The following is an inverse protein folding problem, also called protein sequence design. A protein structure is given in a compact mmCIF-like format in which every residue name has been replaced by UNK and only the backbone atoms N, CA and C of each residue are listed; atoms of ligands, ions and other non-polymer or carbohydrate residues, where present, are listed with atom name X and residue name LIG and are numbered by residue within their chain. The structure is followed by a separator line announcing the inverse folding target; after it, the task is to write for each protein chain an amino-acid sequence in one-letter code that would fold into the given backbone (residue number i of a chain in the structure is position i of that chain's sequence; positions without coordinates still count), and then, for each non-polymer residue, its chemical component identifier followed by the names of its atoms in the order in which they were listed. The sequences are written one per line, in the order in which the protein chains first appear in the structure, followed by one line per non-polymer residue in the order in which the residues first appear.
data_IF_771280244840
#
_entry.id   IF_771280244840
#
_cell.length_a   1.000
_cell.length_b   1.000
_cell.length_c   1.000
_cell.angle_alpha   90.00
_cell.angle_beta   90.00
_cell.angle_gamma   90.00
#
_symmetry.space_group_name_H-M   'P 1'
#
loop_
_entity.id
_entity.type
_entity.pdbx_description
1 polymer ?
#
# COMPACT_ATOMS: atom_id res chain seq x y z
N UNK A 1 -11.67 -3.59 -0.72
CA UNK A 1 -12.33 -3.02 0.27
C UNK A 1 -12.14 -3.68 1.85
N UNK A 2 -11.62 -3.35 2.58
CA UNK A 2 -11.25 -4.10 4.02
C UNK A 2 -12.45 -4.75 4.61
N UNK A 3 -13.51 -5.40 4.23
CA UNK A 3 -14.29 -6.00 4.70
C UNK A 3 -14.57 -7.10 5.38
N UNK A 4 -13.28 -7.66 5.75
CA UNK A 4 -13.03 -9.32 6.07
C UNK A 4 -13.10 -9.39 7.63
N UNK A 5 -13.17 -8.25 8.43
CA UNK A 5 -13.06 -7.98 10.63
C UNK A 5 -14.41 -8.22 10.51
N UNK A 6 -15.32 -8.21 9.54
CA UNK A 6 -16.70 -8.86 10.07
C UNK A 6 -17.37 -7.57 11.33
N UNK A 7 -17.27 -6.77 11.06
CA UNK A 7 -18.27 -5.26 11.98
C UNK A 7 -18.39 -4.07 10.49
N UNK A 8 -19.68 -3.61 11.64
CA UNK A 8 -19.80 -1.98 10.84
C UNK A 8 -18.34 -1.47 10.68
N UNK A 9 -18.00 -1.30 11.69
CA UNK A 9 -16.97 -0.45 11.37
C UNK A 9 -15.35 -0.89 10.67
N UNK A 10 -14.61 -0.18 9.74
CA UNK A 10 -13.69 -0.48 9.14
C UNK A 10 -12.22 -1.07 9.93
N UNK A 11 -11.93 -2.07 9.71
CA UNK A 11 -10.31 -2.34 10.41
C UNK A 11 -9.10 -1.10 11.13
N UNK A 12 -9.32 0.09 10.02
CA UNK A 12 -8.39 1.29 10.05
C UNK A 12 -8.88 1.74 11.17
N UNK A 13 -10.20 1.57 11.83
CA UNK A 13 -10.70 2.43 13.01
C UNK A 13 -11.02 1.33 14.42
N UNK A 14 -10.41 0.45 13.98
CA UNK A 14 -10.54 -0.29 15.23
C UNK A 14 -8.78 0.07 16.14
N UNK A 15 -8.84 0.26 17.65
CA UNK A 15 -8.01 0.13 18.25
C UNK A 15 -6.97 -1.14 18.30
N UNK A 16 -5.80 -0.66 18.51
CA UNK A 16 -4.86 -1.54 18.61
C UNK A 16 -4.34 -1.64 20.61
N UNK A 17 -3.96 -2.26 21.06
CA UNK A 17 -3.64 -2.85 22.59
C UNK A 17 -3.56 -0.70 23.91
N UNK A 18 -2.93 -0.24 23.15
CA UNK A 18 -2.36 1.25 23.38
C UNK A 18 -3.76 2.06 23.04
N UNK A 19 -4.91 1.85 22.73
CA UNK A 19 -6.02 2.12 22.75
C UNK A 19 -5.68 3.01 21.20
N UNK A 20 -4.78 3.43 20.24
CA UNK A 20 -5.07 4.48 19.13
C UNK A 20 -5.18 3.12 17.96
N UNK A 21 -6.24 3.68 16.97
CA UNK A 21 -6.46 3.17 15.89
C UNK A 21 -5.38 2.84 14.77
N UNK A 22 -5.77 1.66 13.93
CA UNK A 22 -4.59 1.08 12.87
C UNK A 22 -4.16 2.70 12.30
N UNK A 23 -5.23 2.82 11.45
CA UNK A 23 -5.14 4.32 11.13
C UNK A 23 -3.85 5.37 11.65
N UNK A 24 -4.22 5.72 12.90
CA UNK A 24 -3.43 6.44 13.75
C UNK A 24 -1.96 6.18 13.46
N UNK A 25 -1.64 4.68 13.65
CA UNK A 25 -0.06 4.42 13.78
C UNK A 25 0.33 4.32 12.68
N UNK A 26 -0.47 3.86 11.57
CA UNK A 26 0.07 4.07 9.54
C UNK A 26 0.26 5.57 9.74
N UNK A 27 -0.64 6.87 10.00
CA UNK A 27 -0.17 7.87 9.69
C UNK A 27 0.94 8.61 10.41
N UNK A 28 1.22 7.98 11.87
CA UNK A 28 2.15 8.90 12.11
C UNK A 28 3.35 8.21 11.80
N UNK A 29 3.28 6.96 11.48
CA UNK A 29 5.19 6.89 11.12
C UNK A 29 5.61 7.77 9.69
N UNK A 30 4.46 8.19 9.07
CA UNK A 30 4.62 9.10 7.82
C UNK A 30 5.04 10.38 8.11
N UNK A 31 4.12 10.84 9.20
CA UNK A 31 3.98 12.04 9.64
C UNK A 31 5.41 12.44 10.70
N UNK A 32 5.89 11.49 11.18
CA UNK A 32 7.37 11.97 11.51
C UNK A 32 8.23 11.78 10.99
N UNK A 33 8.75 11.35 9.62
CA UNK A 33 9.48 10.75 9.15
C UNK A 33 9.80 12.33 7.96
N UNK A 34 10.76 12.94 8.09
CA UNK A 34 11.52 14.07 7.32
C UNK A 34 11.57 13.77 6.05
N UNK A 35 11.57 12.31 5.24
CA UNK A 35 11.69 12.52 4.24
C UNK A 35 10.41 12.22 3.27
N UNK A 36 9.34 12.06 4.53
CA UNK A 36 7.83 12.38 4.02
C UNK A 36 7.38 13.90 3.87
N UNK A 37 6.78 14.53 2.79
CA UNK A 37 6.50 16.26 3.05
C UNK A 37 4.92 16.39 2.71
N UNK A 38 4.22 15.32 2.37
CA UNK A 38 2.91 15.44 1.59
C UNK A 38 2.15 14.17 2.37
N UNK A 39 1.32 14.15 3.21
CA UNK A 39 0.08 12.79 3.11
C UNK A 39 -0.88 12.89 2.60
N UNK A 40 -1.51 12.44 1.65
CA UNK A 40 -2.98 12.78 1.68
C UNK A 40 -3.60 10.73 1.61
N UNK A 41 -4.44 11.36 2.36
CA UNK A 41 -5.88 10.07 2.82
C UNK A 41 -6.43 9.36 2.22
N UNK A 42 -6.72 8.24 1.33
CA UNK A 42 -7.95 7.87 0.66
C UNK A 42 -8.48 6.85 1.75
N UNK A 43 -10.28 7.36 1.26
CA UNK A 43 -11.03 6.59 2.49
C UNK A 43 -11.87 6.43 2.01
N UNK A 44 -12.69 5.35 2.18
CA UNK A 44 -14.15 5.25 1.62
C UNK A 44 -14.71 6.34 2.03
N UNK A 45 -15.72 6.54 1.06
CA UNK A 45 -16.59 7.77 1.24
C UNK A 45 -17.12 8.07 2.89
N UNK A 46 -17.83 7.33 3.62
CA UNK A 46 -18.83 7.37 4.52
C UNK A 46 -17.94 7.47 5.48
N UNK A 47 -16.91 7.32 5.84
CA UNK A 47 -15.64 7.97 6.91
C UNK A 47 -14.49 8.73 6.96
N UNK A 48 -14.93 9.60 5.68
CA UNK A 48 -14.20 10.74 5.70
C UNK A 48 -14.12 12.19 6.75
N UNK A 49 -15.77 12.01 6.98
CA UNK A 49 -15.36 12.70 8.16
C UNK A 49 -15.20 12.75 9.61
N UNK A 50 -15.09 11.14 10.16
CA UNK A 50 -14.39 10.36 10.70
C UNK A 50 -13.00 11.06 10.90
N UNK A 51 -12.39 10.99 9.51
CA UNK A 51 -10.95 10.79 9.25
C UNK A 51 -10.49 12.19 9.50
N UNK A 52 -11.09 13.41 8.75
CA UNK A 52 -10.92 15.10 8.86
C UNK A 52 -10.62 14.86 10.53
N UNK A 53 -11.92 14.37 11.53
CA UNK A 53 -11.84 14.73 12.83
C UNK A 53 -10.46 13.91 13.27
N UNK A 54 -10.14 12.75 12.75
CA UNK A 54 -9.05 12.09 13.51
C UNK A 54 -7.45 13.02 12.98
N UNK A 55 -7.06 13.67 12.27
CA UNK A 55 -6.38 14.63 11.53
C UNK A 55 -6.46 15.89 12.23
N UNK A 56 -7.33 16.25 12.58
CA UNK A 56 -7.68 17.46 13.69
C UNK A 56 -7.38 17.07 15.16
N UNK A 57 -7.56 16.03 15.31
CA UNK A 57 -7.34 15.48 16.66
C UNK A 57 -5.85 15.14 17.12
N UNK A 58 -4.82 14.56 15.91
CA UNK A 58 -3.47 14.13 15.99
C UNK A 58 -2.73 15.33 15.41
N UNK A 59 -3.34 16.71 15.65
CA UNK A 59 -2.78 17.87 14.98
C UNK A 59 -1.74 17.42 13.89
N UNK A 60 -2.12 16.35 12.89
CA UNK A 60 -1.47 16.06 11.56
C UNK A 60 -1.34 16.95 10.63
N UNK A 61 -0.18 17.45 10.49
CA UNK A 61 0.79 18.79 9.84
C UNK A 61 0.94 18.70 8.27
N UNK A 62 1.08 17.43 7.82
CA UNK A 62 1.71 16.99 6.71
C UNK A 62 0.01 16.53 5.82
N UNK A 63 -0.63 15.73 6.78
CA UNK A 63 -2.03 15.36 5.75
C UNK A 63 -2.79 16.77 5.32
N UNK A 64 -2.71 17.04 3.77
CA UNK A 64 -2.98 17.92 3.08
C UNK A 64 -4.36 17.58 2.85
N UNK A 65 -5.00 16.22 3.00
CA UNK A 65 -5.89 16.06 1.90
C UNK A 65 -6.66 14.32 2.50
N UNK A 66 -8.36 14.46 2.92
CA UNK A 66 -8.87 13.24 3.08
C UNK A 66 -9.35 12.82 1.77
N UNK A 67 -9.91 12.34 0.79
CA UNK A 67 -9.86 12.17 -0.03
C UNK A 67 -11.26 10.70 -0.43
N UNK A 68 -12.01 10.54 -1.08
CA UNK A 68 -12.62 9.22 -1.59
C UNK A 68 -11.55 8.31 -2.29
N UNK A 69 -11.79 7.67 -1.84
CA UNK A 69 -11.38 6.02 -2.71
C UNK A 69 -12.46 5.52 -4.21
N UNK A 70 -11.80 4.63 -4.73
CA UNK A 70 -12.59 4.37 -5.68
C UNK A 70 -13.37 2.75 -5.20
N UNK A 71 -13.85 2.23 -6.41
CA UNK A 71 -14.38 0.98 -6.02
C UNK A 71 -13.69 -0.50 -5.81
N UNK A 72 -12.43 0.04 -6.52
CA UNK A 72 -11.30 -1.08 -6.82
C UNK A 72 -9.98 -0.05 -5.69
N UNK A 73 -8.94 -1.10 -5.49
CA UNK A 73 -7.91 -0.35 -5.24
C UNK A 73 -7.09 0.26 -6.02
N UNK A 74 -6.97 0.07 -7.21
CA UNK A 74 -6.31 0.72 -8.04
C UNK A 74 -7.01 1.86 -8.61
N UNK A 75 -8.51 2.23 -8.29
CA UNK A 75 -9.27 3.59 -8.23
C UNK A 75 -8.91 4.53 -7.58
N UNK A 76 -8.50 3.72 -6.30
CA UNK A 76 -8.16 4.69 -5.01
C UNK A 76 -6.84 5.28 -4.90
N UNK A 77 -5.93 4.29 -5.50
CA UNK A 77 -4.42 4.76 -5.86
C UNK A 77 -4.41 6.43 -6.94
N UNK A 78 -5.11 5.60 -8.07
CA UNK A 78 -5.29 6.97 -9.00
C UNK A 78 -5.57 8.37 -8.65
N UNK A 79 -6.84 7.91 -7.77
CA UNK A 79 -7.41 9.05 -7.21
C UNK A 79 -6.66 10.07 -6.27
N UNK A 80 -5.78 8.97 -5.85
CA UNK A 80 -4.47 10.26 -4.95
C UNK A 80 -3.46 10.96 -5.97
N UNK A 81 -3.11 9.87 -6.84
CA UNK A 81 -2.50 10.54 -8.11
C UNK A 81 -2.87 11.77 -8.75
N UNK A 82 -3.90 11.71 -9.08
CA UNK A 82 -4.69 12.20 -10.14
C UNK A 82 -4.65 13.79 -9.61
N UNK A 83 -4.68 14.10 -8.42
CA UNK A 83 -4.73 15.42 -7.35
C UNK A 83 -3.54 16.28 -8.16
N UNK A 84 -2.67 15.70 -8.24
CA UNK A 84 -1.30 16.45 -8.59
C UNK A 84 -1.02 16.53 -9.99
N UNK A 85 -1.66 15.10 -10.87
CA UNK A 85 -1.01 15.39 -12.48
C UNK A 85 -1.34 16.48 -13.32
N UNK A 86 -2.40 17.40 -12.24
CA UNK A 86 -3.00 19.04 -13.39
C UNK A 86 -2.16 19.69 -12.83
N UNK A 87 -1.47 19.63 -11.96
CA UNK A 87 -0.55 20.95 -11.14
C UNK A 87 0.93 20.79 -11.68
N UNK A 88 0.74 21.68 -12.60
CA UNK A 88 2.07 22.27 -13.81
C UNK A 88 3.04 22.64 -13.31
N UNK A 89 3.46 22.69 -11.76
CA UNK A 89 3.87 22.90 -10.48
C UNK A 89 4.39 21.97 -9.99
N UNK A 90 4.69 19.98 -10.15
CA UNK A 90 4.94 19.25 -9.38
C UNK A 90 6.42 18.80 -9.75
N UNK A 91 7.15 18.76 -8.28
CA UNK A 91 8.67 19.02 -8.86
C UNK A 91 8.78 18.23 -9.19
N UNK A 92 10.17 17.84 -10.22
CA UNK A 92 10.75 16.79 -11.17
C UNK A 92 11.03 15.59 -10.33
N UNK A 93 11.64 16.07 -9.21
CA UNK A 93 12.06 15.08 -8.01
C UNK A 93 11.10 14.55 -7.22
N UNK A 94 9.59 14.62 -7.30
CA UNK A 94 8.31 14.13 -6.56
C UNK A 94 8.30 12.65 -6.83
N UNK A 95 8.03 11.76 -5.74
CA UNK A 95 8.04 10.27 -5.57
C UNK A 95 6.50 10.30 -5.00
N UNK A 96 6.28 9.19 -5.08
CA UNK A 96 4.59 8.85 -4.62
C UNK A 96 4.84 7.62 -4.13
N UNK A 97 4.47 7.70 -2.49
CA UNK A 97 4.62 6.58 -1.82
C UNK A 97 2.87 5.75 -1.99
N UNK A 98 2.72 4.89 -1.96
CA UNK A 98 1.60 3.84 -1.59
C UNK A 98 1.84 2.89 -0.48
N UNK A 99 0.97 3.37 0.60
CA UNK A 99 1.25 2.28 1.75
C UNK A 99 -0.39 2.03 2.28
N UNK A 100 -0.17 0.63 2.78
CA UNK A 100 -1.40 0.05 3.31
C UNK A 100 -1.88 0.71 4.43
N UNK A 101 -2.89 1.99 4.56
CA UNK A 101 -3.23 2.02 6.04
C UNK A 101 -3.60 0.88 6.88
N UNK A 102 -3.43 -0.20 6.75
CA UNK A 102 -3.91 -1.54 7.67
C UNK A 102 -2.40 -2.12 8.10
N UNK A 103 -1.35 -1.61 7.92
CA UNK A 103 0.18 -1.99 8.03
C UNK A 103 0.60 -0.80 9.15
N UNK A 104 0.42 -0.48 10.21
CA UNK A 104 0.81 0.18 11.51
C UNK A 104 1.93 0.38 11.78
N UNK A 105 2.71 -0.91 11.58
CA UNK A 105 3.76 -0.90 12.28
C UNK A 105 5.12 -0.97 11.17
N UNK A 106 4.84 -0.37 10.56
CA UNK A 106 6.14 0.47 9.34
C UNK A 106 7.11 1.05 10.06
N UNK A 107 8.11 0.77 9.94
CA UNK A 107 9.15 1.53 10.93
C UNK A 107 10.25 2.46 10.45
N UNK A 108 10.32 3.20 10.95
CA UNK A 108 11.04 4.80 10.48
C UNK A 108 12.70 3.87 9.82
N UNK A 109 12.95 2.99 9.92
CA UNK A 109 13.94 2.41 9.47
C UNK A 109 13.66 1.72 7.79
N UNK A 110 12.45 1.27 7.77
CA UNK A 110 11.86 0.73 6.43
C UNK A 110 11.71 2.32 5.48
N UNK A 111 10.73 3.45 5.78
CA UNK A 111 11.11 4.83 5.57
C UNK A 111 12.50 5.04 4.87
N UNK A 112 13.28 4.81 5.65
CA UNK A 112 14.70 5.79 5.65
C UNK A 112 15.40 4.76 4.51
N UNK A 113 15.19 3.25 4.59
CA UNK A 113 16.10 2.45 3.16
C UNK A 113 15.22 2.85 1.85
N UNK A 114 13.76 3.00 2.18
CA UNK A 114 12.65 3.07 1.02
C UNK A 114 13.46 4.67 0.38
N UNK A 115 13.58 5.91 1.05
CA UNK A 115 14.01 7.07 0.29
C UNK A 115 15.76 6.70 0.35
N UNK A 116 16.46 6.47 0.66
CA UNK A 116 18.16 6.14 0.40
C UNK A 116 17.76 5.50 -1.29
N UNK A 117 17.11 4.33 -1.55
CA UNK A 117 16.89 3.50 -2.17
C UNK A 117 16.27 4.71 -3.77
N UNK A 118 15.20 5.10 -3.24
CA UNK A 118 14.71 6.40 -4.81
C UNK A 118 15.90 7.50 -4.51
N UNK A 119 17.36 7.17 -4.22
CA UNK A 119 18.16 8.35 -5.07
C UNK A 119 18.69 7.97 -6.12
N UNK A 120 18.48 6.34 -6.80
CA UNK A 120 19.49 5.97 -7.75
C UNK A 120 18.19 5.13 -8.39
N UNK A 121 16.88 4.78 -7.72
CA UNK A 121 16.08 4.22 -8.56
C UNK A 121 14.54 4.53 -8.91
N UNK A 122 14.08 4.36 -9.57
CA UNK A 122 12.61 5.53 -10.20
C UNK A 122 11.10 4.49 -9.37
N UNK A 123 11.46 3.13 -9.49
CA UNK A 123 11.04 2.14 -8.52
C UNK A 123 10.98 1.64 -7.61
N UNK A 124 10.54 1.58 -6.35
CA UNK A 124 10.82 0.73 -5.27
C UNK A 124 9.79 0.13 -4.31
N UNK A 125 9.82 -1.05 -4.29
CA UNK A 125 8.98 -1.92 -3.38
C UNK A 125 9.28 -2.48 -1.70
N UNK A 126 9.17 -2.45 -0.89
CA UNK A 126 9.50 -3.13 0.62
C UNK A 126 9.11 -4.72 0.36
N UNK A 127 9.39 -5.55 0.66
CA UNK A 127 9.25 -6.93 1.06
C UNK A 127 10.12 -8.07 1.43
N UNK A 128 9.58 -9.53 2.22
CA UNK A 128 10.60 -9.65 3.29
C UNK A 128 10.85 -11.14 2.57
N UNK A 129 11.95 -12.25 2.76
CA UNK A 129 11.62 -13.43 2.56
C UNK A 129 10.55 -14.33 2.63
N UNK A 130 10.10 -15.10 2.05
CA UNK A 130 9.37 -16.40 2.38
C UNK A 130 9.66 -17.30 2.90
N UNK A 131 9.44 -17.74 3.98
CA UNK A 131 10.13 -18.64 5.08
C UNK A 131 9.43 -19.48 4.99
N UNK A 132 8.05 -20.39 4.83
CA UNK A 132 6.95 -21.37 4.34
C UNK A 132 7.82 -21.67 3.17
N UNK A 133 6.95 -22.95 2.82
CA UNK A 133 7.01 -23.68 1.83
C UNK A 133 5.69 -23.70 1.39
N UNK A 134 5.81 -23.07 -0.38
CA UNK A 134 5.06 -22.71 -1.11
C UNK A 134 4.68 -23.85 -1.89
N UNK A 135 3.39 -24.17 -2.03
CA UNK A 135 2.66 -24.71 -3.24
C UNK A 135 2.04 -23.87 -4.00
N UNK A 136 2.12 -24.50 -5.30
CA UNK A 136 1.31 -24.21 -6.48
C UNK A 136 0.07 -25.09 -6.66
N UNK A 137 -1.17 -24.75 -6.96
CA UNK A 137 -2.11 -25.89 -6.65
C UNK A 137 -2.97 -25.41 -7.99
N UNK A 138 -3.54 -26.43 -8.85
CA UNK A 138 -4.12 -26.59 -9.81
C UNK A 138 -5.75 -25.47 -10.06
N UNK A 139 -6.09 -25.20 -9.24
CA UNK A 139 -6.78 -24.05 -9.13
C UNK A 139 -7.02 -23.16 -7.89
N UNK A 140 -7.21 -21.73 -8.26
CA UNK A 140 -7.75 -21.72 -6.87
C UNK A 140 -9.10 -20.77 -6.83
N UNK A 141 -10.08 -20.89 -7.80
CA UNK A 141 -11.65 -21.40 -7.59
C UNK A 141 -12.01 -21.78 -6.18
N UNK A 142 -11.11 -21.08 -5.66
CA UNK A 142 -12.43 -21.09 -3.88
C UNK A 142 -13.53 -21.47 -3.72
N UNK A 143 -13.49 -22.52 -3.97
CA UNK A 143 -15.25 -23.08 -3.39
C UNK A 143 -13.91 -23.97 -1.68
N UNK A 144 -14.43 -23.32 -0.80
CA UNK A 144 -13.58 -23.62 0.66
C UNK A 144 -13.94 -25.35 1.01
N UNK A 145 -14.61 -25.81 0.18
CA UNK A 145 -14.50 -26.67 0.58
C UNK A 145 -14.45 -28.37 -0.42
N UNK A 146 -13.12 -28.21 -1.59
CA UNK A 146 -12.41 -28.76 -2.08
C UNK A 146 -10.99 -29.15 -1.84
N UNK A 147 -10.78 -29.89 -1.85
CA UNK A 147 -9.04 -30.61 -1.85
C UNK A 147 -8.31 -30.14 -3.00
N UNK A 148 -7.43 -29.36 -3.02
CA UNK A 148 -6.82 -28.46 -3.99
C UNK A 148 -5.57 -29.60 -4.18
N UNK A 149 -5.44 -29.82 -5.70
CA UNK A 149 -4.27 -31.39 -6.13
C UNK A 149 -3.08 -29.85 -5.90
N UNK A 150 -1.56 -30.17 -5.30
CA UNK A 150 -0.77 -29.75 -5.46
C UNK A 150 0.08 -30.15 -6.50
N UNK A 151 0.06 -29.45 -7.89
CA UNK A 151 0.93 -29.52 -8.96
C UNK A 151 2.51 -29.24 -8.82
N UNK A 152 3.06 -27.78 -8.33
CA UNK A 152 4.48 -28.03 -7.71
C UNK A 152 4.60 -27.42 -6.63
N UNK A 153 5.89 -27.63 -6.36
CA UNK A 153 6.43 -26.71 -5.03
C UNK A 153 7.73 -25.83 -5.61
N UNK A 154 7.20 -24.93 -5.82
CA UNK A 154 8.29 -24.15 -6.22
C UNK A 154 9.74 -23.39 -5.25
N UNK A 155 10.42 -23.20 -5.71
CA UNK A 155 11.43 -22.97 -4.83
C UNK A 155 11.41 -21.46 -4.14
N UNK A 156 11.33 -21.80 -2.71
CA UNK A 156 10.45 -20.33 -1.62
C UNK A 156 12.36 -19.34 -2.26
N UNK A 157 13.10 -19.41 -2.17
CA UNK A 157 14.43 -19.23 -2.21
C UNK A 157 14.47 -17.56 -3.73
N UNK A 158 13.25 -17.75 -4.36
CA UNK A 158 13.06 -16.94 -5.07
C UNK A 158 11.47 -15.94 -5.63
N UNK A 159 11.32 -16.13 -4.36
CA UNK A 159 9.54 -15.23 -3.65
C UNK A 159 10.43 -14.80 -2.46
N UNK A 160 9.17 -13.57 -2.69
CA UNK A 160 9.47 -12.53 -1.65
C UNK A 160 7.77 -12.21 -1.07
N UNK A 161 7.60 -11.90 -0.02
CA UNK A 161 6.26 -11.32 0.44
C UNK A 161 6.33 -10.03 0.31
N UNK A 162 5.68 -9.67 -0.56
CA UNK A 162 4.97 -7.94 -0.93
C UNK A 162 4.73 -7.25 0.43
N UNK A 163 4.78 -6.09 0.96
CA UNK A 163 5.20 -5.38 1.78
C UNK A 163 4.71 -3.55 0.94
N UNK A 164 4.15 -2.92 2.31
CA UNK A 164 4.27 -1.09 1.32
C UNK A 164 5.04 -0.69 2.83
N UNK A 165 5.38 0.53 2.19
CA UNK A 165 5.73 1.41 1.18
C UNK A 165 6.10 0.65 0.16
N UNK A 166 5.41 0.87 -1.42
CA UNK A 166 5.87 0.92 -2.77
C UNK A 166 5.67 2.32 -3.39
N UNK A 167 7.01 2.93 -3.73
CA UNK A 167 7.19 4.18 -3.89
C UNK A 167 7.97 4.45 -5.20
N UNK A 168 7.64 5.26 -6.22
CA UNK A 168 7.87 5.73 -7.62
C UNK A 168 8.30 6.45 -7.89
N UNK A 169 8.45 7.74 -9.01
CA UNK A 169 9.02 8.17 -9.21
C UNK A 169 7.57 9.04 -9.93
N UNK A 170 6.73 10.24 -10.05
CA UNK A 170 5.81 10.27 -10.57
C UNK A 170 5.21 10.08 -12.01
N UNK A 171 6.85 10.60 -12.80
CA UNK A 171 7.31 10.46 -14.22
C UNK A 171 7.06 8.95 -14.62
N UNK A 172 6.75 7.75 -13.76
CA UNK A 172 6.49 6.65 -14.08
C UNK A 172 5.35 5.71 -14.02
N UNK A 173 4.79 6.00 -12.51
CA UNK A 173 3.50 5.54 -11.98
C UNK A 173 2.31 6.67 -12.70
N UNK A 174 2.60 7.77 -12.82
CA UNK A 174 1.27 8.40 -13.67
C UNK A 174 1.51 8.05 -14.78
N UNK A 175 2.17 8.11 -15.42
CA UNK A 175 1.64 7.40 -17.15
C UNK A 175 1.68 5.90 -17.07
N UNK A 176 1.77 5.05 -16.34
CA UNK A 176 1.48 3.67 -15.98
C UNK A 176 -0.11 3.74 -15.64
N UNK A 177 -0.63 4.20 -14.89
CA UNK A 177 -2.39 4.31 -14.54
C UNK A 177 -2.96 4.84 -15.71
N UNK A 178 -2.38 5.69 -16.25
CA UNK A 178 -3.20 6.81 -17.56
C UNK A 178 -3.03 5.57 -18.71
N UNK A 179 -2.30 4.93 -19.18
CA UNK A 179 -2.05 3.84 -19.83
C UNK A 179 -3.08 2.43 -19.66
N UNK A 180 -2.89 2.24 -18.44
CA UNK A 180 -4.16 1.35 -17.27
C UNK A 180 -5.53 1.58 -17.69
N UNK A 181 -5.86 2.75 -17.15
CA UNK A 181 -6.97 3.08 -17.48
C UNK A 181 -7.46 3.24 -18.68
N UNK A 182 -6.72 3.94 -20.19
CA UNK A 182 -7.24 3.64 -21.62
C UNK A 182 -7.33 2.11 -21.98
N UNK A 183 -6.44 1.62 -21.62
CA UNK A 183 -6.83 -0.21 -22.30
C UNK A 183 -7.83 -0.62 -21.59
N UNK A 184 -8.56 -0.34 -20.16
CA UNK A 184 -9.82 -0.61 -19.88
C UNK A 184 -9.49 -1.72 -18.95
N UNK A 185 -8.61 -2.64 -18.66
CA UNK A 185 -8.17 -3.97 -18.03
C UNK A 185 -6.92 -3.71 -17.01
N UNK A 186 -7.53 -3.66 -16.16
CA UNK A 186 -6.96 -3.51 -14.59
C UNK A 186 -6.83 -4.91 -13.87
N UNK A 187 -6.16 -5.50 -14.15
CA UNK A 187 -5.99 -6.90 -13.34
C UNK A 187 -4.70 -7.05 -11.98
N UNK A 188 -3.86 -5.88 -11.63
CA UNK A 188 -2.80 -5.53 -11.10
C UNK A 188 -3.52 -5.71 -9.56
N UNK A 189 -2.92 -6.30 -8.58
CA UNK A 189 -2.81 -6.56 -7.07
C UNK A 189 -2.26 -5.20 -6.24
N UNK A 190 -1.70 -4.81 -6.92
CA UNK A 190 -1.08 -3.53 -6.33
C UNK A 190 0.13 -2.47 -7.16
N UNK A 191 0.56 -1.61 -6.82
CA UNK A 191 0.88 -0.05 -7.62
C UNK A 191 1.78 -1.08 -8.84
N UNK A 192 2.58 -2.20 -7.83
CA UNK A 192 3.72 -2.46 -8.84
C UNK A 192 3.88 -3.22 -9.88
N UNK A 193 2.55 -3.66 -9.62
CA UNK A 193 1.53 -4.83 -10.87
C UNK A 193 1.06 -3.96 -12.01
N UNK A 194 0.44 -2.78 -11.73
CA UNK A 194 0.66 -1.65 -12.63
C UNK A 194 1.88 -1.27 -13.61
N UNK A 195 2.71 -0.54 -12.61
CA UNK A 195 4.06 -0.72 -13.28
C UNK A 195 4.60 -1.07 -14.14
N UNK A 196 4.75 -2.78 -14.27
CA UNK A 196 5.59 -3.49 -14.67
C UNK A 196 4.80 -3.70 -15.86
N UNK A 197 3.07 -3.85 -15.61
CA UNK A 197 2.34 -4.61 -16.72
C UNK A 197 2.19 -3.10 -18.00
N UNK A 198 2.34 -2.07 -17.56
CA UNK A 198 1.98 -0.42 -18.68
C UNK A 198 3.28 0.37 -18.82
N UNK A 199 4.32 -0.22 -17.91
CA UNK A 199 5.85 0.42 -18.11
C UNK A 199 6.98 -0.81 -18.01
N UNK A 200 7.02 -1.87 -18.62
CA UNK A 200 7.79 -2.84 -18.28
C UNK A 200 9.48 -2.54 -18.51
N UNK A 201 9.48 -1.67 -19.30
CA UNK A 201 11.17 -0.84 -19.29
C UNK A 201 11.35 -0.29 -18.02
N UNK A 202 10.51 0.01 -17.48
CA UNK A 202 11.01 0.38 -15.91
C UNK A 202 11.08 -0.79 -14.47
N UNK A 203 12.54 -0.85 -14.02
CA UNK A 203 12.80 -2.06 -13.09
C UNK A 203 12.04 -1.26 -11.88
N UNK A 204 11.76 -2.37 -11.26
CA UNK A 204 11.46 -2.14 -9.12
C UNK A 204 12.33 -2.60 -8.85
N UNK A 205 12.82 -2.39 -7.41
CA UNK A 205 13.77 -2.69 -7.23
C UNK A 205 13.06 -2.73 -5.44
N UNK A 206 13.58 -3.94 -5.19
CA UNK A 206 13.63 -4.42 -3.78
C UNK A 206 14.00 -4.17 -2.34
N UNK A 207 13.40 -3.64 -1.14
CA UNK A 207 14.35 -2.98 -0.23
C UNK A 207 14.17 -4.03 0.66
N UNK A 208 14.49 -4.12 1.93
CA UNK A 208 13.99 -5.14 2.81
C UNK A 208 13.11 -5.24 3.89
N UNK A 209 12.64 -5.40 3.86
CA UNK A 209 11.26 -5.00 4.80
C UNK A 209 11.46 -5.95 6.06
N UNK A 210 10.35 -5.59 7.48
CA UNK A 210 10.28 -6.17 8.23
C UNK A 210 8.87 -7.32 8.91
N UNK A 211 9.17 -8.28 9.25
CA UNK A 211 8.36 -9.48 9.90
C UNK A 211 6.98 -8.32 10.43
N UNK A 212 7.63 -7.05 11.16
CA UNK A 212 6.90 -6.65 12.13
C UNK A 212 6.18 -5.41 11.19
N UNK A 213 6.34 -4.99 10.24
CA UNK A 213 4.73 -4.70 9.23
C UNK A 213 4.65 -5.33 8.53
N UNK A 214 3.46 -6.08 9.31
CA UNK A 214 2.59 -6.99 8.91
C UNK A 214 1.01 -6.59 8.37
N UNK A 215 0.01 -6.79 7.55
CA UNK A 215 -0.94 -6.49 7.48
C UNK A 215 -2.11 -6.99 8.06
N UNK A 216 -2.44 -6.08 9.00
CA UNK A 216 -4.07 -6.07 9.83
C UNK A 216 -4.85 -7.22 8.80
N UNK A 217 -5.28 -7.97 8.80
CA UNK A 217 -6.08 -8.70 7.90
C UNK A 217 -7.11 -9.29 8.76
N UNK A 218 -6.81 -9.82 10.12
CA UNK A 218 -7.91 -10.73 10.73
C UNK A 218 -7.96 -9.70 12.29
N UNK A 219 -8.88 -10.59 13.02
CA UNK A 219 -9.00 -9.27 14.65
C UNK A 219 -7.98 -10.29 15.35
N UNK A 220 -7.61 -11.30 14.89
CA UNK A 220 -6.28 -11.55 15.97
C UNK A 220 -4.81 -10.75 15.85
N UNK A 221 -4.91 -10.01 14.24
CA UNK A 221 -4.08 -9.34 14.40
C UNK A 221 -3.74 -7.86 15.00
N UNK A 222 -5.00 -7.47 15.67
CA UNK A 222 -5.04 -6.55 16.55
C UNK A 222 -4.41 -6.39 18.08
N UNK A 223 -4.45 -7.83 18.64
CA UNK A 223 -3.86 -8.03 19.49
C UNK A 223 -2.71 -8.75 19.95
N UNK A 224 -1.99 -8.18 18.67
CA UNK A 224 -0.14 -8.78 18.84
C UNK A 224 0.70 -7.87 18.59
#
# INVERSE_FOLDING_TARGET
MGSRVGGETPKQFLPLPDGRSVLEHSVDAFEQSHYIHEIVIVMHPDWIEETEQLVQRNLWTKVTHVISGGAERWESSWNGISLYLKDDKIDPDTFYWFHDAARPFVSQEIIARVAEALRTHLAVTVAVPVTDTLYKVESLELSVERNLKVESMPSRSEYMRAQTPQAFHYLVIGPAYMRAIEKGKIQATDDVGILMAYKPEVDVYVVAGEEANRKITYKEDLES
#
